data_IF_007505671464
#
_entry.id   IF_007505671464
#
_cell.length_a   1.000
_cell.length_b   1.000
_cell.length_c   1.000
_cell.angle_alpha   90.00
_cell.angle_beta   90.00
_cell.angle_gamma   90.00
#
_symmetry.space_group_name_H-M   'P 1'
#
loop_
_entity.id
_entity.type
_entity.pdbx_description
1 polymer ?
#
# COMPACT_ATOMS: atom_id res chain seq x y z
N UNK A 1 75.14 21.74 -4.21
CA UNK A 1 73.63 21.62 -4.51
C UNK A 1 73.22 20.88 -4.53
N UNK A 2 71.84 20.91 -3.73
CA UNK A 2 70.76 19.71 -3.23
C UNK A 2 69.55 19.95 -3.90
N UNK A 3 69.40 19.05 -5.34
CA UNK A 3 68.38 19.57 -5.69
C UNK A 3 67.18 18.42 -4.83
N UNK A 4 66.25 19.10 -4.35
CA UNK A 4 65.29 18.48 -3.72
C UNK A 4 63.58 18.43 -4.82
N UNK A 5 63.58 17.42 -5.51
CA UNK A 5 62.42 16.73 -6.30
C UNK A 5 61.09 16.79 -5.43
N UNK A 6 60.30 17.80 -5.44
CA UNK A 6 58.95 17.95 -4.60
C UNK A 6 58.14 17.01 -5.76
N UNK A 7 57.72 15.82 -5.52
CA UNK A 7 56.91 15.17 -6.52
C UNK A 7 55.32 15.33 -5.43
N UNK A 8 54.54 16.24 -7.05
CA UNK A 8 53.74 16.51 -6.20
C UNK A 8 52.54 15.20 -7.04
N UNK A 9 51.87 14.69 -5.72
CA UNK A 9 51.04 13.79 -5.89
C UNK A 9 49.74 14.32 -6.17
N UNK A 10 49.07 14.26 -7.38
CA UNK A 10 47.78 14.64 -7.75
C UNK A 10 47.22 13.54 -7.58
N UNK A 11 46.25 13.74 -6.32
CA UNK A 11 45.06 12.78 -6.04
C UNK A 11 44.01 13.19 -6.87
N UNK A 12 43.85 12.77 -7.84
CA UNK A 12 42.73 12.09 -8.65
C UNK A 12 41.15 11.61 -7.73
N UNK A 13 40.84 12.68 -7.16
CA UNK A 13 39.70 12.13 -6.80
C UNK A 13 38.53 12.09 -7.21
N UNK A 14 38.61 10.32 -8.75
CA UNK A 14 37.28 10.16 -8.90
C UNK A 14 35.81 10.68 -8.15
N UNK A 15 34.92 11.55 -8.25
CA UNK A 15 33.74 11.22 -8.05
C UNK A 15 33.23 10.30 -7.59
N UNK A 16 32.90 9.85 -6.40
CA UNK A 16 32.56 8.53 -6.35
C UNK A 16 30.72 8.60 -6.37
N UNK A 17 30.25 8.23 -7.62
CA UNK A 17 28.96 8.40 -7.73
C UNK A 17 28.07 7.64 -6.75
N UNK A 18 27.75 8.12 -5.82
CA UNK A 18 26.69 7.37 -5.11
C UNK A 18 25.44 6.31 -5.70
N UNK A 19 25.25 4.49 -5.72
CA UNK A 19 24.61 4.19 -6.19
C UNK A 19 22.90 5.30 -5.84
N UNK A 20 22.20 4.90 -7.00
CA UNK A 20 20.81 5.88 -6.50
C UNK A 20 19.94 4.97 -5.29
N UNK A 21 19.05 5.32 -4.51
CA UNK A 21 18.73 5.00 -3.42
C UNK A 21 17.25 3.82 -4.14
N UNK A 22 16.87 2.54 -3.34
CA UNK A 22 16.09 1.54 -3.60
C UNK A 22 14.76 2.68 -3.26
N UNK A 23 13.93 2.46 -4.61
CA UNK A 23 12.34 2.54 -4.71
C UNK A 23 11.71 1.77 -3.51
N UNK A 24 11.50 0.76 -3.17
CA UNK A 24 10.98 -0.45 -2.71
C UNK A 24 11.73 -0.97 -1.84
N UNK A 25 11.39 -0.56 -0.21
CA UNK A 25 11.39 -0.98 1.06
C UNK A 25 10.59 -1.75 1.37
N UNK A 26 10.89 -2.81 2.91
CA UNK A 26 9.88 -3.67 2.96
C UNK A 26 8.70 -2.43 3.44
N UNK A 27 8.65 -1.67 4.30
CA UNK A 27 7.70 -0.54 4.63
C UNK A 27 6.82 -0.96 3.67
N UNK A 28 7.39 -0.40 2.64
CA UNK A 28 6.43 -0.09 1.32
C UNK A 28 5.84 -1.34 0.84
N UNK A 29 6.60 -2.02 0.47
CA UNK A 29 6.15 -3.23 -0.08
C UNK A 29 4.73 -4.21 1.09
N UNK A 30 4.57 -3.69 2.21
CA UNK A 30 3.73 -3.70 3.18
C UNK A 30 2.33 -3.22 2.95
N UNK A 31 2.49 -2.15 2.59
CA UNK A 31 1.74 -0.96 1.85
C UNK A 31 0.68 -1.64 0.35
N UNK A 32 1.36 -1.91 -0.30
CA UNK A 32 0.27 -2.85 -1.49
C UNK A 32 -0.16 -3.44 -1.15
N UNK A 33 -1.26 -3.29 -2.24
CA UNK A 33 -2.37 -4.17 -2.08
C UNK A 33 -2.98 -4.39 -3.80
N UNK A 34 -2.99 -5.59 -4.22
CA UNK A 34 -3.84 -5.70 -5.67
C UNK A 34 -4.55 -5.66 -5.73
N UNK A 35 -5.67 -5.38 -7.00
CA UNK A 35 -7.42 -5.10 -7.29
C UNK A 35 -7.48 -6.59 -8.15
N UNK A 36 -9.06 -6.78 -8.03
CA UNK A 36 -9.70 -7.21 -9.10
C UNK A 36 -10.63 -6.65 -9.73
N UNK A 37 -10.63 -7.37 -11.13
CA UNK A 37 -11.23 -6.39 -11.76
C UNK A 37 -12.38 -7.09 -12.96
N UNK A 38 -13.45 -7.11 -13.67
CA UNK A 38 -14.21 -8.25 -14.57
C UNK A 38 -12.91 -8.42 -15.51
N UNK A 39 -11.94 -7.54 -15.78
CA UNK A 39 -10.78 -7.87 -16.86
C UNK A 39 -9.86 -9.32 -16.31
N UNK A 40 -10.03 -9.43 -14.87
CA UNK A 40 -8.79 -9.96 -14.51
C UNK A 40 -8.52 -9.80 -12.68
N UNK A 41 -7.37 -10.29 -12.41
CA UNK A 41 -7.31 -10.34 -10.95
C UNK A 41 -5.64 -10.07 -10.51
N UNK A 42 -5.41 -9.35 -9.68
CA UNK A 42 -3.86 -8.60 -9.11
C UNK A 42 -4.03 -8.98 -7.74
N UNK A 43 -2.65 -10.27 -7.50
CA UNK A 43 -2.85 -10.56 -5.78
C UNK A 43 -0.66 -9.66 -5.28
N UNK A 44 -0.97 -9.53 -3.97
CA UNK A 44 0.19 -8.87 -4.00
C UNK A 44 0.74 -10.24 -2.44
N UNK A 45 1.97 -10.04 -2.42
CA UNK A 45 2.51 -10.42 -1.18
C UNK A 45 4.18 -10.14 -0.70
N UNK A 46 4.52 -9.92 0.43
CA UNK A 46 5.86 -10.23 0.63
C UNK A 46 6.86 -11.77 0.66
N UNK A 47 7.27 -11.92 -0.14
CA UNK A 47 8.35 -13.10 -0.09
C UNK A 47 9.45 -13.52 0.42
N UNK A 48 10.17 -14.55 0.13
CA UNK A 48 11.73 -14.44 0.31
C UNK A 48 11.84 -14.49 -1.34
N UNK A 49 13.14 -13.30 -1.46
CA UNK A 49 13.39 -12.64 -2.79
C UNK A 49 13.84 -14.05 -4.06
N UNK A 50 13.26 -14.39 -4.55
CA UNK A 50 13.96 -15.72 -5.37
C UNK A 50 15.10 -15.63 -5.84
N UNK A 51 16.19 -16.58 -5.56
CA UNK A 51 17.97 -16.78 -6.24
C UNK A 51 18.71 -15.57 -5.60
N UNK A 52 18.37 -14.89 -4.22
CA UNK A 52 18.67 -14.04 -3.33
C UNK A 52 19.54 -14.52 -2.30
N UNK A 53 20.19 -13.98 -1.93
CA UNK A 53 20.88 -14.28 -0.16
C UNK A 53 19.41 -14.47 0.46
N UNK A 54 20.07 -15.31 1.87
CA UNK A 54 19.14 -15.87 2.71
C UNK A 54 18.64 -14.70 3.22
N UNK A 55 17.45 -14.27 3.75
CA UNK A 55 17.16 -12.98 4.21
C UNK A 55 16.60 -12.23 3.42
N UNK A 56 16.68 -11.70 2.29
CA UNK A 56 16.69 -10.88 1.33
C UNK A 56 14.85 -11.34 0.70
N UNK A 57 14.19 -10.52 1.14
CA UNK A 57 12.74 -10.24 0.76
C UNK A 57 12.36 -9.18 -0.64
N UNK A 58 10.94 -9.66 -1.37
CA UNK A 58 10.51 -9.20 -2.24
C UNK A 58 9.27 -8.79 -2.59
N UNK A 59 8.47 -7.67 -2.74
CA UNK A 59 7.04 -7.77 -3.09
C UNK A 59 6.61 -8.82 -4.57
N UNK A 60 6.02 -9.79 -4.10
CA UNK A 60 5.33 -10.32 -5.20
C UNK A 60 4.52 -9.65 -5.99
N UNK A 61 4.33 -9.70 -6.69
CA UNK A 61 3.07 -9.27 -7.47
C UNK A 61 2.41 -10.24 -8.94
N UNK A 62 1.44 -10.61 -8.78
CA UNK A 62 0.77 -11.54 -9.97
C UNK A 62 -0.44 -10.58 -10.27
N UNK A 63 -0.34 -10.82 -11.71
CA UNK A 63 -1.25 -10.85 -12.33
C UNK A 63 -2.22 -11.90 -13.25
N UNK A 64 -3.21 -11.67 -13.55
CA UNK A 64 -3.79 -12.29 -13.95
C UNK A 64 -5.21 -12.41 -15.15
N UNK A 65 -5.11 -11.47 -16.21
CA UNK A 65 -6.20 -11.32 -17.07
C UNK A 65 -6.82 -13.06 -17.90
N UNK A 66 -8.05 -12.48 -17.47
CA UNK A 66 -9.25 -13.51 -17.78
C UNK A 66 -9.64 -12.84 -19.05
N UNK A 67 -9.71 -11.53 -19.41
CA UNK A 67 -10.25 -11.34 -20.56
C UNK A 67 -9.72 -10.08 -21.66
N UNK A 68 -9.57 -9.81 -22.81
CA UNK A 68 -9.05 -8.25 -22.89
C UNK A 68 -10.20 -7.33 -22.78
N UNK A 69 -10.03 -6.31 -22.02
CA UNK A 69 -11.44 -4.63 -22.03
C UNK A 69 -10.60 -3.49 -22.10
N UNK A 70 -11.25 -2.99 -23.34
CA UNK A 70 -10.71 -1.55 -23.58
C UNK A 70 -10.65 -0.81 -22.40
N UNK A 71 -9.71 0.21 -22.30
CA UNK A 71 -9.71 0.88 -21.07
C UNK A 71 -9.80 0.50 -19.53
N UNK A 72 -9.50 -0.85 -19.88
CA UNK A 72 -9.23 -1.35 -17.98
C UNK A 72 -7.72 -1.67 -18.34
N UNK A 73 -7.06 -1.62 -16.91
CA UNK A 73 -5.92 -3.03 -16.36
C UNK A 73 -6.03 -3.08 -14.76
N UNK A 74 -5.18 -3.63 -14.40
CA UNK A 74 -4.78 -4.24 -13.29
C UNK A 74 -3.67 -3.89 -12.33
N UNK A 75 -4.11 -2.97 -11.19
CA UNK A 75 -3.28 -2.55 -10.75
C UNK A 75 -2.72 -3.20 -9.60
N UNK A 76 -1.53 -3.37 -8.63
CA UNK A 76 -1.24 -3.36 -7.68
C UNK A 76 -0.65 -1.97 -7.10
N UNK A 77 -1.13 -1.36 -6.05
CA UNK A 77 -1.28 0.16 -5.53
C UNK A 77 -0.70 -0.24 -4.10
N UNK A 78 0.10 1.12 -3.58
CA UNK A 78 0.26 1.72 -2.27
C UNK A 78 0.27 2.90 -2.26
N UNK A 79 -0.79 3.43 -1.41
CA UNK A 79 -0.85 5.19 -1.28
C UNK A 79 0.25 5.25 0.11
N UNK A 80 1.17 5.61 -0.39
CA UNK A 80 1.86 6.30 1.07
C UNK A 80 1.49 7.05 1.80
N UNK A 81 1.00 7.05 3.32
CA UNK A 81 0.53 8.57 4.10
C UNK A 81 1.84 8.02 5.57
N UNK A 82 2.39 9.31 5.25
CA UNK A 82 2.94 10.35 4.43
C UNK A 82 2.84 10.26 3.12
N UNK A 83 2.61 10.73 2.09
CA UNK A 83 3.12 10.83 1.03
C UNK A 83 5.32 10.64 0.66
N UNK A 84 5.83 9.95 -0.25
CA UNK A 84 6.52 9.54 -0.80
C UNK A 84 7.56 10.97 -0.73
N UNK A 85 8.52 11.08 -0.32
CA UNK A 85 9.54 12.12 -0.71
C UNK A 85 10.60 11.49 -1.29
N UNK A 86 10.77 12.19 -2.62
CA UNK A 86 11.89 11.50 -3.45
C UNK A 86 12.90 12.45 -3.47
N UNK A 87 12.38 13.78 -2.94
CA UNK A 87 13.06 15.12 -2.82
C UNK A 87 14.82 14.70 -2.94
N UNK A 88 15.79 13.39 -2.17
CA UNK A 88 16.87 13.33 -2.44
C UNK A 88 17.81 12.78 -3.24
N UNK A 89 17.01 12.30 -4.37
CA UNK A 89 17.24 11.62 -5.90
C UNK A 89 16.40 12.36 -6.76
N UNK A 90 17.34 12.11 -7.85
CA UNK A 90 16.62 12.11 -9.32
C UNK A 90 16.11 10.96 -10.20
N UNK A 91 17.30 10.27 -9.57
CA UNK A 91 17.21 8.86 -9.98
C UNK A 91 16.56 7.79 -8.94
N UNK A 92 15.60 7.28 -9.15
CA UNK A 92 15.07 5.90 -7.66
C UNK A 92 15.50 4.37 -8.34
N UNK A 93 16.17 3.91 -7.71
CA UNK A 93 16.46 1.93 -8.42
C UNK A 93 15.02 1.46 -8.31
N UNK A 94 14.94 0.78 -8.84
CA UNK A 94 14.45 -0.54 -8.72
C UNK A 94 14.81 -1.91 -9.11
N UNK A 95 14.80 -2.99 -8.20
CA UNK A 95 15.32 -4.10 -8.35
C UNK A 95 14.14 -5.02 -8.86
N UNK A 96 13.88 -5.62 -10.02
CA UNK A 96 13.26 -6.45 -10.41
C UNK A 96 13.12 -7.89 -11.19
N UNK A 97 12.65 -8.63 -11.05
CA UNK A 97 12.59 -10.51 -11.55
C UNK A 97 11.33 -10.35 -11.93
N UNK A 98 11.23 -10.80 -13.52
CA UNK A 98 9.96 -11.62 -13.63
C UNK A 98 10.02 -12.70 -13.79
N UNK A 99 9.08 -13.69 -13.76
CA UNK A 99 9.13 -15.10 -13.88
C UNK A 99 9.35 -15.84 -15.70
N UNK A 100 8.78 -14.68 -16.17
CA UNK A 100 8.98 -15.07 -17.56
C UNK A 100 9.12 -13.20 -18.82
N UNK A 101 9.70 -13.70 -19.81
CA UNK A 101 10.50 -12.49 -20.53
C UNK A 101 9.55 -11.59 -21.12
N UNK A 102 9.00 -9.89 -20.46
CA UNK A 102 8.35 -9.78 -21.00
C UNK A 102 8.46 -7.85 -20.49
N UNK A 103 7.29 -7.16 -21.59
CA UNK A 103 7.53 -5.73 -21.62
C UNK A 103 6.16 -5.07 -21.06
N UNK A 104 5.00 -5.97 -20.54
CA UNK A 104 4.01 -5.35 -20.03
C UNK A 104 3.49 -4.96 -18.73
N UNK A 105 4.43 -5.21 -18.13
CA UNK A 105 4.96 -4.47 -16.44
C UNK A 105 4.93 -2.67 -16.94
N UNK A 106 4.15 -2.01 -16.11
CA UNK A 106 4.34 -0.88 -16.34
C UNK A 106 3.98 0.16 -15.22
N UNK A 107 5.17 0.66 -14.79
CA UNK A 107 5.15 1.29 -13.47
C UNK A 107 4.39 2.64 -13.59
N UNK A 108 3.70 3.14 -12.48
CA UNK A 108 3.10 4.62 -12.20
C UNK A 108 3.38 5.32 -11.02
N UNK A 109 3.56 6.43 -10.76
CA UNK A 109 4.37 7.07 -9.79
C UNK A 109 3.15 8.48 -10.01
N UNK A 110 2.07 8.69 -8.88
CA UNK A 110 1.29 10.06 -8.67
C UNK A 110 1.54 11.03 -7.79
N UNK A 111 1.71 12.11 -8.41
CA UNK A 111 1.39 13.58 -7.43
C UNK A 111 0.54 14.24 -7.83
N UNK A 112 -0.53 14.44 -6.59
CA UNK A 112 -1.67 14.55 -6.87
C UNK A 112 -1.82 16.52 -7.42
N UNK A 113 -0.43 17.05 -7.18
CA UNK A 113 -0.65 18.19 -7.83
C UNK A 113 -0.08 18.13 -9.23
N UNK A 114 0.43 17.15 -9.61
CA UNK A 114 0.93 16.88 -11.48
C UNK A 114 -0.47 17.29 -12.25
N UNK A 115 -0.23 18.05 -13.57
CA UNK A 115 -1.18 18.23 -14.17
C UNK A 115 -1.23 17.27 -14.96
N UNK A 116 -2.98 16.87 -15.86
CA UNK A 116 -3.55 16.00 -16.50
C UNK A 116 -4.29 14.83 -15.67
N UNK A 117 -5.21 13.81 -16.17
CA UNK A 117 -6.09 13.54 -15.78
C UNK A 117 -5.78 12.31 -15.00
N UNK A 118 -4.25 11.63 -15.73
CA UNK A 118 -3.80 10.74 -14.35
C UNK A 118 -2.65 10.85 -13.38
N UNK A 119 -2.87 12.55 -12.88
CA UNK A 119 -1.78 13.02 -11.86
C UNK A 119 -0.56 12.32 -11.94
N UNK A 120 0.30 11.63 -13.38
CA UNK A 120 1.55 10.79 -13.26
C UNK A 120 2.57 11.89 -12.83
N UNK A 121 3.34 11.65 -12.28
CA UNK A 121 4.68 12.17 -11.85
C UNK A 121 5.48 11.26 -13.52
N UNK A 122 5.38 10.27 -13.31
CA UNK A 122 5.98 8.90 -13.91
C UNK A 122 4.81 8.13 -14.08
N UNK A 123 5.03 7.56 -15.78
CA UNK A 123 4.54 6.03 -16.06
C UNK A 123 4.91 5.79 -17.29
N UNK A 124 5.93 4.06 -16.85
CA UNK A 124 6.62 4.19 -18.09
C UNK A 124 6.72 2.65 -17.75
N UNK A 125 7.17 1.82 -18.95
CA UNK A 125 7.13 0.24 -19.51
C UNK A 125 7.96 0.05 -18.67
N UNK A 126 8.15 -1.24 -17.71
CA UNK A 126 9.66 -1.19 -16.98
C UNK A 126 10.01 -2.25 -18.30
N UNK A 127 11.33 -1.91 -18.82
CA UNK A 127 12.69 -2.34 -19.65
C UNK A 127 13.62 -2.48 -18.79
N UNK A 128 14.80 -3.58 -19.27
CA UNK A 128 15.97 -3.30 -19.32
C UNK A 128 16.70 -3.15 -19.95
N UNK A 129 17.81 -2.21 -20.50
CA UNK A 129 18.27 -1.08 -21.77
C UNK A 129 18.02 -1.31 -22.72
N UNK A 130 16.23 -1.14 -22.84
CA UNK A 130 15.73 -1.23 -23.56
C UNK A 130 15.25 -2.15 -24.40
N UNK A 131 15.37 -3.78 -23.50
CA UNK A 131 14.57 -4.85 -24.17
C UNK A 131 13.52 -4.99 -22.65
N UNK A 132 12.54 -6.05 -23.10
CA UNK A 132 12.04 -6.42 -22.02
C UNK A 132 12.28 -7.24 -20.89
N UNK A 133 12.25 -7.13 -20.00
CA UNK A 133 12.50 -7.11 -18.58
C UNK A 133 12.88 -9.09 -19.34
N UNK A 134 14.39 -9.57 -18.59
CA UNK A 134 14.54 -11.26 -18.79
C UNK A 134 13.64 -12.33 -17.71
N UNK A 135 13.55 -13.33 -18.64
CA UNK A 135 12.78 -14.28 -17.57
C UNK A 135 13.93 -14.26 -16.17
N UNK A 136 13.10 -14.57 -14.78
CA UNK A 136 13.88 -15.32 -14.02
C UNK A 136 15.26 -14.62 -13.49
N UNK A 137 15.56 -13.70 -14.09
CA UNK A 137 16.52 -12.58 -13.39
C UNK A 137 16.33 -11.81 -13.23
N UNK A 138 17.53 -11.15 -11.74
CA UNK A 138 17.23 -10.00 -11.50
C UNK A 138 17.72 -8.84 -12.07
N UNK A 139 17.22 -7.60 -12.70
CA UNK A 139 17.87 -6.47 -12.79
C UNK A 139 17.78 -5.28 -12.42
N UNK A 140 18.37 -4.28 -12.22
CA UNK A 140 18.28 -3.19 -11.75
C UNK A 140 17.33 -2.14 -13.17
N UNK A 141 16.47 -1.61 -13.21
CA UNK A 141 15.74 -0.34 -13.88
C UNK A 141 16.37 0.55 -12.69
N UNK A 142 16.65 1.43 -13.63
CA UNK A 142 17.11 3.08 -12.58
C UNK A 142 16.09 3.76 -13.31
N UNK A 143 15.23 4.56 -12.68
CA UNK A 143 13.76 5.26 -12.40
C UNK A 143 14.00 6.91 -13.06
N UNK A 144 14.26 7.46 -13.67
CA UNK A 144 13.98 9.15 -13.79
C UNK A 144 13.15 9.34 -13.40
N UNK A 145 12.75 10.34 -12.51
CA UNK A 145 11.80 11.23 -11.72
C UNK A 145 11.97 12.48 -12.67
N UNK A 146 10.86 13.18 -12.51
CA UNK A 146 10.73 14.75 -12.92
C UNK A 146 11.98 15.37 -12.66
N UNK A 147 12.27 16.21 -13.31
CA UNK A 147 13.34 17.26 -12.53
C UNK A 147 12.62 18.52 -11.63
N UNK A 148 11.83 18.63 -12.26
CA UNK A 148 10.59 19.67 -11.68
C UNK A 148 10.25 18.93 -9.53
N UNK A 149 10.64 19.58 -9.25
CA UNK A 149 10.62 19.04 -7.39
C UNK A 149 8.82 18.71 -7.24
N UNK A 150 7.96 20.02 -8.16
CA UNK A 150 6.74 19.88 -7.52
C UNK A 150 5.91 18.62 -8.40
N UNK A 151 6.59 18.26 -9.06
CA UNK A 151 6.28 16.97 -9.59
C UNK A 151 6.68 15.27 -9.04
N UNK A 152 7.37 15.20 -8.00
CA UNK A 152 7.90 14.34 -7.37
C UNK A 152 8.00 14.14 -6.05
N UNK A 153 7.83 15.35 -4.97
CA UNK A 153 8.16 15.74 -3.57
C UNK A 153 6.81 15.14 -2.52
N UNK A 154 5.36 14.90 -3.53
CA UNK A 154 4.35 14.51 -2.68
C UNK A 154 3.67 13.53 -3.61
N UNK A 155 4.70 12.37 -3.62
CA UNK A 155 4.22 11.30 -4.37
C UNK A 155 3.05 10.27 -3.16
N UNK A 156 1.60 10.36 -3.55
CA UNK A 156 0.95 9.53 -2.86
C UNK A 156 0.32 8.31 -3.14
N UNK A 157 1.18 7.97 -4.66
CA UNK A 157 0.06 6.88 -5.53
C UNK A 157 1.55 6.28 -5.47
N UNK A 158 1.84 5.22 -5.63
CA UNK A 158 3.18 4.18 -6.28
C UNK A 158 2.36 3.01 -6.77
N UNK A 159 2.33 2.21 -7.99
CA UNK A 159 1.36 1.29 -8.91
C UNK A 159 2.17 0.60 -9.55
N UNK A 160 2.24 -0.20 -9.81
CA UNK A 160 2.73 -1.46 -11.33
C UNK A 160 1.46 -2.00 -11.72
N UNK A 161 1.11 -1.85 -12.82
CA UNK A 161 -0.38 -2.64 -13.72
C UNK A 161 0.34 -2.89 -14.94
N UNK A 162 -0.64 -4.21 -14.96
CA UNK A 162 -0.68 -5.06 -16.90
C UNK A 162 -1.97 -4.03 -17.31
N UNK A 163 -1.66 -3.73 -18.08
CA UNK A 163 -2.89 -3.10 -19.49
C UNK A 163 -3.64 -3.84 -19.75
N UNK A 164 -4.76 -4.01 -19.57
CA UNK A 164 -6.12 -5.73 -20.30
C UNK A 164 -6.26 -5.41 -21.51
N UNK A 165 -6.39 -4.28 -22.10
CA UNK A 165 -6.39 -3.74 -23.07
C UNK A 165 -5.04 -4.63 -24.14
N UNK A 166 -4.04 -5.22 -23.52
CA UNK A 166 -2.39 -5.28 -24.26
C UNK A 166 -2.59 -6.78 -24.26
N UNK A 167 -3.12 -6.84 -25.94
CA UNK A 167 -3.23 -8.33 -26.59
C UNK A 167 -2.00 -8.96 -26.67
N UNK A 168 -1.15 -8.73 -26.41
CA UNK A 168 0.33 -9.20 -26.13
C UNK A 168 0.54 -9.94 -25.03
N UNK A 169 -0.38 -9.50 -23.70
CA UNK A 169 -0.11 -10.64 -22.84
C UNK A 169 -1.00 -11.39 -22.46
N UNK A 170 -0.43 -12.75 -22.10
CA UNK A 170 -1.18 -13.84 -22.57
C UNK A 170 -2.86 -13.99 -21.21
N UNK A 171 -3.36 -14.50 -21.83
CA UNK A 171 -5.17 -14.57 -20.77
C UNK A 171 -4.64 -15.90 -20.20
N UNK A 172 -5.35 -16.09 -19.08
CA UNK A 172 -5.17 -17.45 -18.17
C UNK A 172 -3.65 -17.61 -17.91
N UNK A 173 -3.09 -16.34 -17.57
CA UNK A 173 -1.77 -16.97 -17.33
C UNK A 173 -1.00 -15.88 -16.36
N UNK A 174 -0.66 -16.81 -15.37
CA UNK A 174 -0.01 -15.86 -14.11
C UNK A 174 1.07 -15.04 -14.46
N UNK A 175 1.36 -13.86 -14.33
CA UNK A 175 2.27 -12.71 -14.66
C UNK A 175 2.91 -12.90 -13.89
N UNK A 176 4.17 -12.99 -13.66
CA UNK A 176 4.41 -13.04 -11.73
C UNK A 176 5.58 -12.17 -11.87
N UNK A 177 5.79 -11.17 -11.02
CA UNK A 177 7.19 -10.35 -10.75
C UNK A 177 7.29 -9.85 -9.32
N UNK A 178 8.68 -9.94 -9.10
CA UNK A 178 9.23 -9.79 -7.89
C UNK A 178 9.85 -8.10 -7.40
N UNK A 179 9.72 -7.40 -6.99
CA UNK A 179 10.16 -6.17 -7.04
C UNK A 179 10.44 -6.01 -5.96
N UNK A 180 11.83 -4.99 -5.91
CA UNK A 180 12.35 -4.64 -4.76
C UNK A 180 13.44 -5.63 -4.47
N UNK A 181 14.64 -5.47 -3.84
CA UNK A 181 15.45 -6.73 -2.89
C UNK A 181 15.83 -5.71 -1.34
N UNK A 182 14.96 -6.33 -0.48
CA UNK A 182 15.27 -5.92 0.84
C UNK A 182 15.20 -6.88 1.80
N UNK A 183 15.78 -5.92 2.85
CA UNK A 183 15.88 -7.14 4.11
C UNK A 183 14.27 -7.21 4.94
N UNK A 184 13.53 -8.20 5.23
CA UNK A 184 12.48 -8.03 5.96
C UNK A 184 12.42 -7.84 7.08
N UNK A 185 12.20 -6.25 6.95
CA UNK A 185 12.34 -5.92 8.84
C UNK A 185 10.95 -5.21 8.80
N UNK A 186 10.46 -5.94 9.60
CA UNK A 186 8.65 -5.88 10.06
C UNK A 186 9.54 -4.22 10.93
N UNK A 187 8.68 -3.20 9.91
CA UNK A 187 8.96 -1.93 10.91
C UNK A 187 8.92 -1.92 12.56
N UNK A 188 9.65 -1.48 13.47
CA UNK A 188 10.06 -1.53 14.57
C UNK A 188 8.61 -1.60 15.42
N UNK A 189 7.74 -2.84 15.46
CA UNK A 189 7.07 -2.80 16.75
C UNK A 189 7.27 -1.55 18.20
N UNK A 190 7.17 -0.60 18.66
CA UNK A 190 7.27 0.38 19.05
C UNK A 190 7.27 -1.16 20.17
N UNK A 191 8.67 -0.79 21.41
CA UNK A 191 8.50 -1.71 22.29
C UNK A 191 7.38 -1.48 22.97
N UNK A 192 7.14 -3.15 23.69
CA UNK A 192 5.95 -2.70 25.02
C UNK A 192 6.14 -3.06 25.94
N UNK A 193 5.78 -2.48 27.06
CA UNK A 193 5.43 -1.42 26.63
C UNK A 193 6.67 -0.56 26.12
N UNK A 194 5.92 0.56 25.73
CA UNK A 194 7.28 1.67 24.70
C UNK A 194 8.48 1.47 25.94
N UNK A 195 9.77 0.80 25.42
CA UNK A 195 11.13 2.18 26.18
C UNK A 195 11.21 2.91 25.39
N UNK A 196 11.26 3.77 26.64
CA UNK A 196 11.33 5.37 26.42
C UNK A 196 12.75 5.65 26.02
N UNK A 197 12.95 6.60 24.70
CA UNK A 197 13.29 6.70 23.81
C UNK A 197 14.08 6.50 22.65
N UNK A 198 13.97 6.87 21.75
CA UNK A 198 14.18 8.47 20.91
C UNK A 198 13.78 8.12 19.45
N UNK A 199 12.93 8.89 18.71
CA UNK A 199 12.02 9.88 19.27
C UNK A 199 10.98 9.65 19.50
N UNK A 200 10.10 9.93 20.52
CA UNK A 200 8.73 9.78 20.51
C UNK A 200 7.53 10.52 19.80
N UNK A 201 7.35 10.04 17.84
CA UNK A 201 5.96 9.99 17.19
C UNK A 201 5.46 10.16 18.80
N UNK A 202 4.96 10.96 19.74
CA UNK A 202 3.86 10.95 20.66
C UNK A 202 2.20 10.57 19.87
N UNK A 203 2.11 9.55 19.66
CA UNK A 203 0.48 8.91 19.22
C UNK A 203 0.13 9.02 20.34
N UNK A 204 -1.26 10.29 20.28
CA UNK A 204 -2.29 10.00 21.61
C UNK A 204 -3.36 8.60 20.98
N UNK A 205 -3.85 7.67 21.71
CA UNK A 205 -4.45 6.46 21.55
C UNK A 205 -5.76 6.92 21.71
N UNK A 206 -6.70 6.90 20.64
CA UNK A 206 -8.06 7.78 20.84
C UNK A 206 -8.57 5.95 20.64
N UNK A 207 -8.30 4.70 20.47
CA UNK A 207 -8.90 3.77 20.51
C UNK A 207 -7.74 2.85 20.76
N UNK A 208 -8.35 2.04 21.74
CA UNK A 208 -7.60 0.51 22.01
C UNK A 208 -8.77 -0.44 22.22
N UNK A 209 -7.38 -1.68 22.00
CA UNK A 209 -8.48 -3.04 21.75
C UNK A 209 -8.67 -3.49 23.20
N UNK A 210 -9.84 -4.16 23.49
CA UNK A 210 -10.28 -4.69 22.43
C UNK A 210 -11.72 -4.22 22.11
N UNK A 211 -12.13 -4.76 21.22
CA UNK A 211 -13.32 -4.23 20.94
C UNK A 211 -14.32 -4.58 21.84
N UNK A 212 -15.11 -3.58 22.56
CA UNK A 212 -16.36 -3.71 23.25
C UNK A 212 -17.70 -2.60 22.85
N UNK A 213 -18.72 -3.66 23.36
CA UNK A 213 -19.90 -2.90 23.20
C UNK A 213 -20.14 -2.22 24.51
N UNK A 214 -19.52 -0.77 24.25
CA UNK A 214 -19.66 0.27 25.04
C UNK A 214 -19.87 1.52 23.98
N UNK A 215 -21.06 1.01 22.55
CA UNK A 215 -21.71 1.74 22.01
C UNK A 215 -20.89 3.07 21.23
N UNK A 216 -19.39 2.69 21.12
CA UNK A 216 -18.36 3.09 20.50
C UNK A 216 -18.84 2.58 18.88
N UNK A 217 -19.45 1.63 18.41
CA UNK A 217 -19.97 0.77 17.47
C UNK A 217 -20.96 1.23 16.67
N UNK A 218 -21.47 1.06 15.82
CA UNK A 218 -22.20 0.83 15.05
C UNK A 218 -21.85 -0.21 14.32
N UNK A 219 -23.08 -1.25 14.37
CA UNK A 219 -22.93 -3.20 13.84
C UNK A 219 -23.98 -2.26 12.63
N UNK A 220 -23.91 -1.74 11.45
CA UNK A 220 -24.31 -2.06 10.89
C UNK A 220 -25.83 -2.93 10.57
N UNK A 221 -26.58 -2.34 10.06
CA UNK A 221 -27.82 -3.48 10.02
C UNK A 221 -29.42 -2.94 8.43
N UNK A 222 -28.29 -1.25 8.15
CA UNK A 222 -29.62 -0.63 7.10
C UNK A 222 -29.19 -1.29 5.18
N UNK A 223 -29.49 -1.10 4.50
CA UNK A 223 -29.07 -1.47 3.10
C UNK A 223 -28.11 -1.00 2.87
N UNK A 224 -26.46 -1.04 3.63
CA UNK A 224 -25.56 -1.04 3.16
C UNK A 224 -24.86 -2.77 3.85
N UNK A 225 -25.68 -2.79 4.38
CA UNK A 225 -25.60 -3.96 4.96
C UNK A 225 -26.71 -5.18 4.90
N UNK A 226 -26.32 -6.71 5.07
CA UNK A 226 -27.55 -7.37 5.12
C UNK A 226 -28.24 -7.35 6.45
N UNK A 227 -29.30 -6.84 6.46
CA UNK A 227 -30.42 -6.61 7.19
C UNK A 227 -30.66 -7.11 8.68
N UNK A 228 -30.42 -8.55 8.29
CA UNK A 228 -30.85 -9.76 8.63
C UNK A 228 -29.57 -10.46 9.64
N UNK A 229 -28.63 -10.06 9.32
CA UNK A 229 -27.32 -10.29 9.31
C UNK A 229 -25.65 -9.56 10.22
N UNK A 230 -26.39 -8.82 11.04
CA UNK A 230 -25.59 -7.66 11.60
C UNK A 230 -23.91 -8.51 12.06
N UNK A 231 -22.64 -7.44 11.99
CA UNK A 231 -21.58 -8.37 12.79
C UNK A 231 -21.87 -7.95 14.07
N UNK A 232 -20.90 -9.43 14.71
CA UNK A 232 -21.39 -9.38 16.30
C UNK A 232 -20.08 -9.30 16.74
N UNK A 233 -20.03 -8.67 18.29
CA UNK A 233 -18.88 -8.66 19.19
C UNK A 233 -18.40 -9.81 19.84
N UNK A 234 -17.44 -10.67 19.43
CA UNK A 234 -17.41 -12.02 19.60
C UNK A 234 -15.81 -12.20 20.64
N UNK A 235 -15.63 -12.23 22.01
CA UNK A 235 -14.28 -12.24 22.83
C UNK A 235 -13.45 -10.91 22.21
N UNK A 236 -14.25 -9.88 21.78
CA UNK A 236 -13.29 -8.55 22.10
C UNK A 236 -12.77 -8.27 20.77
N UNK A 237 -13.61 -9.33 19.31
CA UNK A 237 -13.17 -8.88 17.98
C UNK A 237 -14.59 -8.95 17.17
N UNK A 238 -14.56 -8.03 16.26
CA UNK A 238 -15.89 -8.34 15.52
C UNK A 238 -16.09 -9.61 14.55
N UNK A 239 -17.04 -9.88 14.77
CA UNK A 239 -17.25 -11.43 13.34
C UNK A 239 -18.49 -11.17 12.35
N UNK A 240 -18.45 -11.30 11.12
CA UNK A 240 -19.60 -10.76 10.15
C UNK A 240 -19.25 -11.82 8.98
N UNK A 241 -20.25 -12.32 8.47
CA UNK A 241 -20.74 -13.39 7.63
C UNK A 241 -21.21 -12.60 6.18
N UNK A 242 -20.98 -12.19 5.20
CA UNK A 242 -21.49 -11.42 4.07
C UNK A 242 -21.52 -13.19 3.28
N UNK A 243 -23.10 -13.09 2.85
CA UNK A 243 -23.55 -14.50 1.95
C UNK A 243 -24.27 -13.49 0.57
N UNK A 244 -24.03 -12.04 0.86
CA UNK A 244 -25.22 -11.42 -0.97
C UNK A 244 -23.92 -10.83 -1.18
N UNK A 245 -24.34 -10.67 -2.83
CA UNK A 245 -23.67 -9.69 -3.61
C UNK A 245 -23.59 -7.98 -3.11
N UNK A 246 -23.36 -7.34 -3.05
CA UNK A 246 -22.77 -6.00 -2.58
C UNK A 246 -22.19 -5.42 -2.27
N UNK A 247 -22.54 -3.88 -1.74
CA UNK A 247 -21.56 -3.78 -0.59
C UNK A 247 -21.78 -3.80 0.71
N UNK A 248 -21.43 -4.68 1.44
CA UNK A 248 -21.73 -5.06 2.79
C UNK A 248 -20.76 -4.43 3.53
N UNK A 249 -21.10 -3.37 4.13
CA UNK A 249 -20.23 -2.39 5.07
C UNK A 249 -21.02 -2.96 6.83
N UNK A 250 -20.19 -3.45 7.75
CA UNK A 250 -20.71 -4.36 9.06
C UNK A 250 -20.08 -3.47 10.22
N UNK A 251 -19.28 -2.61 10.09
CA UNK A 251 -18.96 -2.14 11.30
C UNK A 251 -18.11 -0.26 11.12
N UNK A 252 -19.33 0.77 11.96
CA UNK A 252 -18.66 1.73 11.32
C UNK A 252 -18.63 2.22 13.02
N UNK A 253 -17.50 2.93 13.14
CA UNK A 253 -17.35 3.92 14.40
C UNK A 253 -18.51 4.94 14.63
N UNK A 254 -19.11 5.37 15.72
CA UNK A 254 -19.60 6.41 15.63
C UNK A 254 -19.46 7.85 16.14
N UNK A 255 -19.28 8.52 15.35
CA UNK A 255 -18.43 9.89 15.11
C UNK A 255 -18.45 11.05 16.85
N UNK A 256 -19.39 10.64 16.98
CA UNK A 256 -19.69 11.44 18.77
C UNK A 256 -18.92 10.44 19.46
N UNK A 257 -18.57 8.88 19.61
CA UNK A 257 -17.94 8.39 20.73
C UNK A 257 -16.52 7.92 20.34
N UNK A 258 -16.07 8.21 19.07
CA UNK A 258 -15.06 8.29 18.47
C UNK A 258 -14.48 9.40 17.05
N UNK A 259 -14.14 10.48 17.92
CA UNK A 259 -13.97 11.95 17.10
C UNK A 259 -12.65 11.78 16.35
N UNK A 260 -12.70 11.40 15.23
CA UNK A 260 -12.02 11.45 14.43
C UNK A 260 -11.99 12.97 13.52
N UNK A 261 -10.81 13.81 14.17
CA UNK A 261 -10.40 15.25 13.86
C UNK A 261 -10.41 15.24 12.06
N UNK A 262 -10.59 16.64 11.35
CA UNK A 262 -10.16 17.32 9.83
C UNK A 262 -8.47 16.93 10.44
N UNK A 263 -8.12 17.04 9.07
CA UNK A 263 -6.27 17.16 9.10
C UNK A 263 -5.94 16.87 10.17
N UNK A 264 -5.95 15.55 10.30
CA UNK A 264 -5.42 15.08 11.41
C UNK A 264 -4.45 13.71 11.07
N UNK A 265 -3.45 13.68 11.15
CA UNK A 265 -2.83 12.42 10.50
C UNK A 265 -3.20 11.21 11.92
N UNK A 266 -3.54 9.74 11.54
CA UNK A 266 -3.66 8.82 12.21
C UNK A 266 -2.97 7.40 11.85
N UNK A 267 -2.89 6.86 12.52
CA UNK A 267 -2.62 5.00 12.37
C UNK A 267 -3.50 4.47 12.59
N UNK A 268 -4.30 3.99 11.97
CA UNK A 268 -4.95 2.72 12.23
C UNK A 268 -4.49 1.09 12.27
N UNK A 269 -4.62 0.43 13.44
CA UNK A 269 -3.95 -1.06 13.60
C UNK A 269 -5.07 -2.05 13.25
N UNK A 270 -5.19 -2.81 12.98
CA UNK A 270 -5.97 -4.53 13.43
C UNK A 270 -5.25 -5.70 13.00
N UNK A 271 -5.74 -6.61 13.71
CA UNK A 271 -5.85 -8.28 13.48
C UNK A 271 -6.83 -8.69 12.66
N UNK A 272 -6.39 -9.52 11.56
CA UNK A 272 -7.60 -10.05 10.43
C UNK A 272 -7.81 -11.29 10.50
N UNK A 273 -8.24 -12.57 10.72
CA UNK A 273 -8.41 -13.76 10.33
C UNK A 273 -9.40 -13.90 9.07
N UNK A 274 -9.51 -14.58 8.11
CA UNK A 274 -9.91 -14.37 6.72
C UNK A 274 -11.57 -15.95 6.93
N UNK A 275 -11.89 -16.39 7.46
CA UNK A 275 -13.09 -17.51 8.13
C UNK A 275 -13.77 -18.00 6.57
N UNK A 276 -14.05 -17.18 5.44
CA UNK A 276 -14.12 -17.60 4.18
C UNK A 276 -13.83 -16.69 3.35
N UNK A 277 -12.56 -16.71 2.46
CA UNK A 277 -12.14 -15.58 1.33
C UNK A 277 -13.27 -14.71 0.98
N UNK A 278 -12.83 -13.72 0.43
CA UNK A 278 -14.11 -13.33 -0.71
C UNK A 278 -14.36 -13.72 -2.12
N UNK A 279 -15.68 -13.73 -2.42
CA UNK A 279 -16.17 -14.11 -3.56
C UNK A 279 -17.63 -13.74 -3.91
N UNK A 280 -18.33 -14.54 -4.70
CA UNK A 280 -19.49 -14.22 -5.49
C UNK A 280 -19.56 -13.20 -6.34
N UNK A 281 -18.82 -12.38 -7.08
CA UNK A 281 -18.64 -11.61 -8.30
C UNK A 281 -17.49 -11.51 -7.88
N UNK A 282 -16.50 -10.87 -9.50
CA UNK A 282 -15.89 -10.38 -9.98
C UNK A 282 -15.65 -8.84 -9.17
N UNK A 283 -13.94 -8.55 -8.36
CA UNK A 283 -13.84 -7.16 -7.31
C UNK A 283 -13.81 -7.66 -6.03
N UNK A 284 -14.67 -8.99 -5.85
CA UNK A 284 -14.53 -9.64 -4.10
C UNK A 284 -13.26 -8.60 -3.17
N UNK A 285 -14.02 -8.93 -2.37
CA UNK A 285 -12.82 -7.77 -1.35
C UNK A 285 -13.18 -8.00 -0.02
N UNK A 286 -12.50 -7.65 0.89
CA UNK A 286 -12.38 -7.22 2.25
C UNK A 286 -11.74 -5.35 2.45
N UNK A 287 -12.48 -4.62 2.67
CA UNK A 287 -11.64 -3.32 2.65
C UNK A 287 -12.30 -3.03 4.14
N UNK A 288 -11.46 -1.66 4.78
CA UNK A 288 -11.57 -1.00 5.43
C UNK A 288 -11.09 0.46 4.98
N UNK A 289 -11.59 1.93 5.54
CA UNK A 289 -11.23 3.30 5.08
C UNK A 289 -12.00 4.15 6.29
N UNK A 290 -11.69 5.25 6.02
CA UNK A 290 -12.29 6.59 7.23
C UNK A 290 -12.99 7.53 6.46
N UNK A 291 -14.63 7.38 6.14
CA UNK A 291 -15.60 8.34 5.58
C UNK A 291 -15.72 9.33 6.22
N UNK A 292 -15.94 10.73 5.80
CA UNK A 292 -16.35 11.91 6.10
C UNK A 292 -18.10 11.92 6.17
N UNK A 293 -18.62 12.62 6.73
CA UNK A 293 -19.91 12.55 7.00
C UNK A 293 -20.38 13.04 5.32
N UNK A 294 -21.55 12.53 4.91
CA UNK A 294 -22.54 12.81 3.56
C UNK A 294 -21.47 13.03 2.28
N UNK A 295 -20.24 12.36 2.65
CA UNK A 295 -19.38 11.89 1.20
C UNK A 295 -18.71 11.26 1.15
N UNK A 296 -18.34 10.36 0.03
CA UNK A 296 -17.39 9.19 -0.36
C UNK A 296 -16.61 9.95 -1.02
N UNK A 297 -16.64 11.09 -0.92
CA UNK A 297 -15.00 12.42 -1.93
C UNK A 297 -14.11 11.85 -1.66
N UNK A 298 -14.32 12.16 -0.37
CA UNK A 298 -13.30 12.33 1.17
C UNK A 298 -13.26 11.19 2.06
N UNK A 299 -13.18 9.97 1.37
CA UNK A 299 -13.09 8.80 2.01
C UNK A 299 -11.02 8.94 1.53
N UNK A 300 -10.52 8.62 3.19
CA UNK A 300 -9.08 8.70 3.11
C UNK A 300 -8.66 6.89 4.02
N UNK A 301 -7.59 6.62 4.18
CA UNK A 301 -7.37 5.02 4.51
C UNK A 301 -7.87 4.29 3.96
N UNK A 302 -7.96 4.30 2.82
CA UNK A 302 -8.89 2.96 2.31
C UNK A 302 -7.80 1.81 1.90
N UNK A 303 -8.15 0.67 2.42
CA UNK A 303 -7.27 -0.56 2.03
C UNK A 303 -8.53 -1.09 1.10
N UNK A 304 -7.45 -2.59 0.68
CA UNK A 304 -8.67 -3.59 -0.13
C UNK A 304 -7.71 -4.54 0.04
N UNK A 305 -8.29 -6.13 0.15
CA UNK A 305 -7.61 -7.63 0.40
C UNK A 305 -8.31 -8.80 -0.21
N UNK A 306 -7.98 -9.59 -0.40
CA UNK A 306 -8.00 -10.72 -0.99
C UNK A 306 -7.58 -11.81 -0.47
N UNK A 307 -7.29 -12.13 0.64
CA UNK A 307 -6.42 -13.00 0.97
C UNK A 307 -7.05 -14.19 0.73
N UNK A 308 -6.85 -15.54 1.29
CA UNK A 308 -7.47 -16.97 1.24
C UNK A 308 -7.95 -16.96 2.14
N UNK A 309 -9.33 -17.99 2.48
CA UNK A 309 -9.82 -18.59 3.20
C UNK A 309 -8.45 -19.29 4.51
N UNK A 310 -8.22 -18.91 5.82
CA UNK A 310 -7.62 -19.37 6.66
C UNK A 310 -6.31 -18.36 7.09
N UNK A 311 -6.59 -17.01 5.88
CA UNK A 311 -5.07 -16.03 6.20
C UNK A 311 -5.48 -15.58 7.41
N UNK A 312 -4.50 -15.22 8.13
CA UNK A 312 -4.48 -14.10 9.11
C UNK A 312 -2.92 -13.32 9.07
N UNK A 313 -3.23 -12.24 9.63
CA UNK A 313 -2.54 -11.29 10.17
C UNK A 313 -2.99 -9.81 10.33
N UNK A 314 -1.76 -8.87 10.55
CA UNK A 314 -2.14 -7.59 10.93
C UNK A 314 -1.88 -6.84 9.64
N UNK A 315 -2.75 -5.70 9.74
CA UNK A 315 -3.20 -4.75 8.82
C UNK A 315 -2.32 -3.19 9.82
N UNK A 316 -2.08 -2.60 8.87
CA UNK A 316 -1.58 -1.24 9.33
C UNK A 316 -1.55 -0.15 8.54
N UNK A 317 -2.30 1.03 8.71
CA UNK A 317 -2.41 2.15 7.71
C UNK A 317 -2.19 3.14 8.54
N UNK A 318 -1.75 4.57 7.75
CA UNK A 318 -1.80 5.73 7.88
C UNK A 318 -1.93 6.64 6.89
N UNK A 319 -2.98 7.42 7.74
CA UNK A 319 -3.96 8.20 6.69
C UNK A 319 -4.00 9.83 7.08
N UNK A 320 -4.00 10.97 6.65
CA UNK A 320 -4.75 12.10 7.27
C UNK A 320 -6.05 12.47 6.53
N UNK A 321 -6.64 12.88 7.52
CA UNK A 321 -7.67 13.24 7.15
C UNK A 321 -7.90 14.94 6.82
N UNK A 322 -8.69 14.80 5.04
CA UNK A 322 -8.94 15.84 5.21
C UNK A 322 -9.71 17.46 5.65
N UNK A 323 -9.87 18.40 5.45
CA UNK A 323 -10.43 19.43 5.96
C UNK A 323 -12.49 19.28 6.10
N UNK A 324 -12.59 18.08 6.80
CA UNK A 324 -14.09 17.79 6.38
C UNK A 324 -14.75 17.08 7.87
N UNK A 325 -15.56 17.48 8.51
CA UNK A 325 -16.16 16.78 10.25
C UNK A 325 -16.99 15.39 10.06
N UNK A 326 -17.20 14.71 11.02
CA UNK A 326 -17.41 13.92 10.94
C UNK A 326 -17.24 12.50 10.28
N UNK A 327 -15.88 12.25 10.63
CA UNK A 327 -14.73 11.33 10.15
C UNK A 327 -15.46 9.95 11.14
N UNK A 328 -15.65 9.15 10.31
CA UNK A 328 -15.81 7.53 10.84
C UNK A 328 -14.98 6.40 10.41
N UNK A 329 -14.75 5.47 11.26
CA UNK A 329 -14.01 4.23 10.56
C UNK A 329 -15.05 3.22 10.05
N UNK A 330 -14.53 2.71 9.18
CA UNK A 330 -15.77 1.58 8.13
C UNK A 330 -15.07 0.38 7.74
N UNK A 331 -15.95 -0.84 8.17
CA UNK A 331 -15.07 -1.59 7.55
C UNK A 331 -16.30 -2.34 6.67
N UNK A 332 -15.82 -3.16 5.77
CA UNK A 332 -16.87 -4.03 4.92
C UNK A 332 -16.15 -4.71 4.27
N UNK A 333 -17.11 -5.81 3.59
CA UNK A 333 -16.81 -6.84 2.72
C UNK A 333 -17.55 -6.62 1.22
N UNK A 334 -16.81 -6.55 0.24
CA UNK A 334 -17.56 -6.24 -1.31
C UNK A 334 -17.98 -7.63 -1.25
N UNK A 335 -18.91 -8.00 -2.12
CA UNK A 335 -19.67 -9.19 -2.52
C UNK A 335 -19.85 -10.21 -1.31
N UNK A 336 -19.34 -11.45 -1.35
CA UNK A 336 -19.19 -12.64 -0.15
C UNK A 336 -18.34 -12.27 0.49
N UNK A 337 -18.16 -13.51 1.65
CA UNK A 337 -16.59 -13.38 2.25
C UNK A 337 -17.41 -13.03 3.95
N UNK A 338 -16.53 -13.70 4.75
CA UNK A 338 -16.29 -14.06 6.35
C UNK A 338 -14.94 -13.43 6.76
N UNK A 339 -14.76 -12.80 7.95
CA UNK A 339 -13.99 -12.14 8.78
C UNK A 339 -14.33 -11.90 9.85
N UNK A 340 -13.15 -12.18 10.94
CA UNK A 340 -12.79 -12.07 12.05
C UNK A 340 -12.24 -10.78 12.25
N UNK A 341 -12.07 -9.82 13.11
CA UNK A 341 -11.10 -8.29 13.02
C UNK A 341 -10.86 -8.48 14.71
N UNK A 342 -9.62 -8.11 14.81
CA UNK A 342 -9.56 -7.97 16.17
C UNK A 342 -8.23 -7.15 16.78
N UNK A 343 -8.04 -6.43 18.34
CA UNK A 343 -6.62 -5.64 18.24
C UNK A 343 -6.93 -4.49 17.59
N UNK A 344 -8.20 -3.84 17.30
CA UNK A 344 -8.21 -2.95 16.48
C UNK A 344 -8.02 -1.85 17.32
N UNK A 345 -7.13 -0.68 16.52
CA UNK A 345 -6.36 0.60 17.59
C UNK A 345 -6.36 2.06 16.18
N UNK A 346 -6.63 2.72 17.48
CA UNK A 346 -6.78 4.40 16.56
C UNK A 346 -5.79 5.22 17.02
N UNK A 347 -4.68 5.88 16.49
CA UNK A 347 -4.08 6.58 17.25
C UNK A 347 -3.77 7.89 16.74
N UNK A 348 -3.93 9.31 16.76
CA UNK A 348 -3.37 10.42 16.58
C UNK A 348 -1.83 10.40 16.15
N UNK A 349 -1.35 11.07 15.30
CA UNK A 349 0.06 11.03 14.93
C UNK A 349 -0.11 12.27 15.17
N UNK A 350 1.27 12.82 15.50
CA UNK A 350 1.83 14.14 16.30
C UNK A 350 1.90 14.87 14.34
N UNK A 351 1.72 15.69 13.99
CA UNK A 351 2.25 16.74 12.92
C UNK A 351 3.43 16.68 13.54
N UNK A 352 4.32 16.54 12.43
CA UNK A 352 5.76 16.47 13.17
C UNK A 352 6.60 18.26 13.07
N UNK A 353 6.78 18.32 14.01
CA UNK A 353 7.32 20.00 13.88
C UNK A 353 8.80 19.88 13.15
N UNK A 354 8.41 19.84 11.82
CA UNK A 354 9.58 20.34 10.47
C UNK A 354 8.41 20.44 9.16
N UNK A 355 8.96 21.44 8.59
CA UNK A 355 8.94 21.28 7.16
C UNK A 355 7.47 22.18 6.62
N UNK A 356 6.95 23.20 6.71
CA UNK A 356 6.45 24.24 5.92
C UNK A 356 6.47 25.37 6.74
N UNK A 357 7.37 26.21 6.23
CA UNK A 357 7.18 27.91 6.12
C UNK A 357 7.09 28.25 4.94
#
# INVERSE_FOLDING_TARGET
MKSLATACLCFLTLPIVAAPPDLMTCDRALSFAGEGTPAGRCSVRVVAAPDAPKGTHALEVRFRLEKYQPGQWLDAISHPAPPLDLSGARTQRLWIRASQATDWLTIKICDPDNPGTNRAAMEDRLAYQGKPLPAKRWVPVDLELPADPQRRDNINYLGFYVAAFNKSAPLNQDLVFHIGKFAFELPPRPAWPPKASAANVRTTPILQPPFKDDGTWLLVRDQNNQTDHPAQIVDGAVVFDADTNGWNEFLWSKPDKLPIKPLTTYRLQFDYEILRGADGAPGATFYSLVRAAGTIKEDVGWARWSPPTGAKGTRILTFTTHDMPGYHLNFGIRHQGKIRLANLSLSEVPAGKGGAK
#
